data_IF_297855366388
#
_entry.id   IF_297855366388
#
_cell.length_a   1.000
_cell.length_b   1.000
_cell.length_c   1.000
_cell.angle_alpha   90.00
_cell.angle_beta   90.00
_cell.angle_gamma   90.00
#
_symmetry.space_group_name_H-M   'P 1'
#
loop_
_entity.id
_entity.type
_entity.pdbx_description
1 polymer ?
#
# COMPACT_ATOMS: atom_id res chain seq x y z
N UNK A 1 -9.55 -11.41 -28.44
CA UNK A 1 -9.24 -11.16 -27.39
C UNK A 1 -7.74 -11.69 -26.63
N UNK A 2 -6.80 -10.61 -26.06
CA UNK A 2 -5.37 -11.95 -25.18
C UNK A 2 -5.90 -12.22 -24.40
N UNK A 3 -5.20 -13.05 -23.65
CA UNK A 3 -5.44 -13.87 -22.59
C UNK A 3 -5.70 -12.71 -21.47
N UNK A 4 -4.86 -12.13 -21.50
CA UNK A 4 -4.68 -10.78 -20.07
C UNK A 4 -6.25 -9.98 -20.26
N UNK A 5 -6.94 -9.59 -21.28
CA UNK A 5 -8.18 -9.10 -21.52
C UNK A 5 -9.10 -10.00 -20.96
N UNK A 6 -9.01 -11.16 -21.61
CA UNK A 6 -10.23 -11.94 -20.31
C UNK A 6 -9.97 -12.24 -18.90
N UNK A 7 -8.75 -12.11 -18.94
CA UNK A 7 -8.56 -12.23 -17.05
C UNK A 7 -9.11 -11.03 -16.35
N UNK A 8 -8.26 -10.05 -17.32
CA UNK A 8 -9.34 -8.54 -16.61
C UNK A 8 -10.63 -8.34 -16.71
N UNK A 9 -11.61 -8.65 -17.80
CA UNK A 9 -12.97 -7.97 -17.85
C UNK A 9 -12.99 -9.94 -16.60
N UNK A 10 -12.80 -10.85 -16.15
CA UNK A 10 -13.24 -11.70 -15.54
C UNK A 10 -13.69 -11.36 -14.27
N UNK A 11 -11.99 -11.04 -13.76
CA UNK A 11 -11.90 -10.22 -12.03
C UNK A 11 -12.65 -9.18 -12.18
N UNK A 12 -12.86 -8.13 -13.24
CA UNK A 12 -13.76 -6.90 -13.00
C UNK A 12 -15.29 -7.76 -12.90
N UNK A 13 -16.03 -8.74 -13.22
CA UNK A 13 -16.77 -8.76 -13.42
C UNK A 13 -16.79 -9.91 -11.92
N UNK A 14 -16.21 -10.42 -11.02
CA UNK A 14 -16.18 -11.50 -10.05
C UNK A 14 -15.92 -10.32 -8.97
N UNK A 15 -15.32 -9.31 -9.09
CA UNK A 15 -15.39 -8.79 -7.76
C UNK A 15 -15.64 -6.93 -8.31
N UNK A 16 -16.53 -6.48 -8.35
CA UNK A 16 -16.73 -5.11 -8.71
C UNK A 16 -16.83 -4.04 -7.81
N UNK A 17 -16.11 -4.21 -6.84
CA UNK A 17 -16.45 -3.40 -5.86
C UNK A 17 -14.78 -3.52 -5.25
N UNK A 18 -14.06 -3.66 -5.52
CA UNK A 18 -12.58 -4.13 -4.88
C UNK A 18 -12.41 -3.05 -5.02
N UNK A 19 -12.27 -2.13 -4.02
CA UNK A 19 -11.24 -1.15 -3.02
C UNK A 19 -10.73 -1.57 -2.13
N UNK A 20 -9.41 -1.14 -1.82
CA UNK A 20 -8.63 -2.07 -0.45
C UNK A 20 -9.49 -1.27 0.55
N UNK A 21 -10.27 -2.01 1.58
CA UNK A 21 -10.55 -1.88 2.80
C UNK A 21 -9.86 -0.98 3.83
N UNK A 22 -8.66 -0.09 3.77
CA UNK A 22 -7.98 0.48 4.36
C UNK A 22 -8.78 2.28 4.53
N UNK A 23 -9.62 2.63 5.30
CA UNK A 23 -9.62 4.00 5.73
C UNK A 23 -8.79 5.06 5.98
N UNK A 24 -8.82 6.06 4.65
CA UNK A 24 -7.84 7.11 5.00
C UNK A 24 -8.28 8.09 4.16
N UNK A 25 -7.98 9.61 5.03
CA UNK A 25 -8.38 10.99 4.10
C UNK A 25 -7.22 11.86 3.69
N UNK A 26 -5.98 10.86 3.44
CA UNK A 26 -4.76 11.53 2.92
C UNK A 26 -4.00 10.68 2.15
N UNK A 27 -3.14 11.12 1.95
CA UNK A 27 -2.02 9.88 1.64
C UNK A 27 -0.97 9.96 3.03
N UNK A 28 -0.60 10.68 3.39
CA UNK A 28 -0.01 10.13 5.13
C UNK A 28 -0.48 9.45 5.30
N UNK A 29 -2.45 9.87 5.32
CA UNK A 29 -2.96 8.51 6.53
C UNK A 29 -2.92 7.06 5.58
N UNK A 30 -2.76 6.64 4.34
CA UNK A 30 -3.03 5.77 3.35
C UNK A 30 -1.00 5.22 4.09
N UNK A 31 -0.42 6.08 4.07
CA UNK A 31 0.88 5.58 4.01
C UNK A 31 1.34 4.86 5.86
N UNK A 32 0.37 5.60 6.46
CA UNK A 32 0.87 5.35 8.06
C UNK A 32 -0.08 3.96 8.19
N UNK A 33 -1.53 4.35 7.46
CA UNK A 33 -2.21 2.93 7.40
C UNK A 33 -1.58 1.26 6.77
N UNK A 34 -1.29 1.71 5.41
CA UNK A 34 -0.35 0.47 4.77
C UNK A 34 0.55 -0.25 5.95
N UNK A 35 1.57 1.02 6.24
CA UNK A 35 3.06 0.89 7.33
C UNK A 35 2.30 -0.40 8.60
N UNK A 36 0.82 0.28 9.23
CA UNK A 36 0.29 -0.82 10.20
C UNK A 36 -0.53 -2.34 9.81
N UNK A 37 -0.71 -2.20 8.73
CA UNK A 37 -1.42 -3.44 7.75
C UNK A 37 -0.25 -4.96 7.98
N UNK A 38 0.97 -4.10 7.39
CA UNK A 38 1.81 -5.72 7.69
C UNK A 38 1.55 -6.60 8.88
N UNK A 39 0.84 -8.03 8.68
CA UNK A 39 0.92 -8.91 9.10
C UNK A 39 -0.05 -8.51 9.86
N UNK A 40 -1.35 -8.12 9.46
CA UNK A 40 -2.52 -7.29 10.53
C UNK A 40 -3.70 -7.29 9.25
N UNK A 41 -5.19 -8.25 10.01
CA UNK A 41 -6.11 -7.30 9.10
C UNK A 41 -6.43 -5.91 8.83
N UNK A 42 -7.33 -5.47 8.06
CA UNK A 42 -7.59 -4.11 7.28
C UNK A 42 -8.72 -3.19 8.48
N UNK A 43 -9.49 -4.67 8.97
CA UNK A 43 -10.48 -3.61 9.83
C UNK A 43 -9.51 -3.73 11.16
N UNK A 44 -8.56 -4.50 11.48
CA UNK A 44 -8.05 -3.83 13.05
C UNK A 44 -7.12 -2.93 12.73
N UNK A 45 -6.53 -2.88 11.33
CA UNK A 45 -5.94 -1.36 11.34
C UNK A 45 -6.93 -0.32 10.74
N UNK A 46 -8.00 -0.39 10.82
CA UNK A 46 -9.06 0.44 10.72
C UNK A 46 -9.91 1.21 12.05
N UNK A 47 -9.81 -0.40 13.25
CA UNK A 47 -10.05 0.37 14.36
C UNK A 47 -9.14 1.26 15.07
N UNK A 48 -7.88 0.99 14.72
CA UNK A 48 -6.38 1.66 15.89
C UNK A 48 -6.28 3.05 14.78
N UNK A 49 -6.72 3.21 13.46
CA UNK A 49 -6.14 4.38 12.90
C UNK A 49 -7.27 5.61 13.24
N UNK A 50 -8.65 5.05 13.35
CA UNK A 50 -9.44 5.90 13.86
C UNK A 50 -9.16 6.88 14.96
N UNK A 51 -8.40 6.43 15.92
CA UNK A 51 -8.29 7.62 16.76
C UNK A 51 -7.14 7.71 16.76
N UNK A 52 -6.27 7.23 16.10
CA UNK A 52 -4.50 7.58 15.77
C UNK A 52 -4.85 8.80 15.20
N UNK A 53 -5.85 9.06 14.00
CA UNK A 53 -5.33 9.75 13.16
C UNK A 53 -6.69 11.03 13.93
N UNK A 54 -7.01 10.86 14.59
CA UNK A 54 -8.04 11.83 15.57
C UNK A 54 -6.80 12.74 15.94
N UNK A 55 -6.08 11.99 16.73
CA UNK A 55 -5.19 12.44 17.87
C UNK A 55 -3.89 13.10 16.91
N UNK A 56 -3.57 12.64 15.67
CA UNK A 56 -2.76 12.83 15.22
C UNK A 56 -2.64 12.62 13.68
N UNK A 57 -3.64 13.72 13.43
CA UNK A 57 -3.64 13.55 11.83
C UNK A 57 -2.56 14.01 10.59
N UNK A 58 -1.93 14.24 10.81
CA UNK A 58 -0.95 14.65 9.66
C UNK A 58 0.83 14.48 10.69
N UNK A 59 1.75 14.47 9.43
CA UNK A 59 3.03 14.13 9.99
C UNK A 59 3.59 15.27 11.00
N UNK A 60 3.04 16.20 10.53
CA UNK A 60 3.51 17.11 11.79
C UNK A 60 3.31 16.70 12.87
N UNK A 61 2.27 16.39 13.09
CA UNK A 61 1.65 16.04 14.40
C UNK A 61 2.41 14.75 15.10
N UNK A 62 2.35 13.94 14.01
CA UNK A 62 2.90 12.45 14.62
C UNK A 62 4.60 12.45 15.04
N UNK A 63 5.17 12.85 14.28
CA UNK A 63 6.71 13.40 13.95
C UNK A 63 7.14 13.78 15.67
N UNK A 64 6.16 14.49 16.33
CA UNK A 64 6.64 15.22 17.91
C UNK A 64 5.49 14.36 19.03
N UNK A 65 5.02 13.03 18.28
CA UNK A 65 3.98 12.40 19.13
C UNK A 65 4.91 11.38 20.03
N UNK A 66 4.25 11.78 21.71
CA UNK A 66 4.76 10.50 22.37
C UNK A 66 4.98 9.11 22.18
N UNK A 67 6.10 8.57 21.67
CA UNK A 67 6.12 7.24 21.90
C UNK A 67 5.31 6.05 22.45
N UNK A 68 5.34 6.29 23.61
CA UNK A 68 4.08 5.36 24.57
C UNK A 68 2.86 5.56 24.53
N UNK A 69 2.59 6.93 24.05
CA UNK A 69 0.90 7.33 23.51
C UNK A 69 0.47 6.96 21.98
N UNK A 70 1.27 6.79 21.40
CA UNK A 70 1.34 6.01 20.05
C UNK A 70 1.09 4.64 20.13
N UNK A 71 2.12 3.87 20.92
CA UNK A 71 1.73 2.84 21.22
C UNK A 71 0.69 1.78 21.72
N UNK A 72 -0.03 2.27 22.84
CA UNK A 72 -0.79 2.53 23.62
C UNK A 72 -2.39 2.25 22.98
N UNK A 73 -2.30 3.72 21.83
CA UNK A 73 -3.45 3.22 20.49
C UNK A 73 -3.44 1.71 20.11
N UNK A 74 -2.46 2.23 19.76
CA UNK A 74 -2.08 0.81 18.25
C UNK A 74 -1.54 -0.83 18.98
N UNK A 75 -1.79 -0.75 20.13
CA UNK A 75 -1.40 -1.89 21.46
C UNK A 75 -1.96 -3.27 20.63
N UNK A 76 -3.31 -3.26 20.10
CA UNK A 76 -4.18 -4.21 19.62
C UNK A 76 -3.71 -4.99 18.27
N UNK A 77 -2.74 -4.29 17.67
CA UNK A 77 -2.15 -4.48 16.50
C UNK A 77 -0.89 -5.29 16.32
N UNK A 78 -0.33 -6.29 16.01
CA UNK A 78 0.78 -7.48 15.70
C UNK A 78 1.86 -6.34 15.99
N UNK A 79 2.67 -6.72 16.48
CA UNK A 79 4.29 -6.20 16.22
C UNK A 79 3.88 -4.20 16.65
N UNK A 80 3.60 -3.75 17.38
CA UNK A 80 3.02 -2.70 17.94
C UNK A 80 3.81 -1.67 17.95
N UNK A 81 4.93 -1.89 18.94
CA UNK A 81 6.25 -1.81 19.14
C UNK A 81 7.19 -1.10 17.86
N UNK A 82 7.17 -2.12 17.15
CA UNK A 82 7.87 -1.45 15.77
C UNK A 82 7.38 -0.49 14.90
N UNK A 83 6.13 -0.96 14.72
CA UNK A 83 4.78 -0.06 14.12
C UNK A 83 5.12 1.42 14.61
N UNK A 84 4.91 1.53 16.03
CA UNK A 84 5.00 2.80 16.79
C UNK A 84 6.29 3.56 16.30
N UNK A 85 7.71 3.01 16.57
CA UNK A 85 8.43 3.74 15.91
C UNK A 85 8.53 4.09 14.47
N UNK A 86 8.26 3.24 13.50
CA UNK A 86 8.45 3.36 12.16
C UNK A 86 7.39 4.41 11.44
N UNK A 87 6.04 4.39 11.83
CA UNK A 87 5.18 5.61 11.65
C UNK A 87 5.96 7.10 12.31
N UNK A 88 6.32 7.27 13.63
CA UNK A 88 6.95 8.12 14.19
C UNK A 88 8.21 8.47 13.53
N UNK A 89 9.50 7.63 12.88
CA UNK A 89 10.50 8.49 12.10
C UNK A 89 9.74 8.25 10.96
N UNK A 90 9.26 7.75 10.04
CA UNK A 90 8.80 8.25 8.48
C UNK A 90 8.08 9.44 8.70
N UNK A 91 7.28 9.60 9.85
CA UNK A 91 6.85 11.19 9.82
C UNK A 91 7.67 12.47 9.97
N UNK A 92 9.13 12.10 10.52
CA UNK A 92 9.86 12.98 11.10
C UNK A 92 11.21 13.25 9.90
N UNK A 93 10.78 12.50 9.00
CA UNK A 93 11.65 12.49 7.27
C UNK A 93 10.95 12.86 6.60
N UNK A 94 9.02 12.74 6.34
CA UNK A 94 8.83 13.61 5.52
C UNK A 94 8.55 14.79 6.04
N UNK A 95 8.43 15.26 7.36
CA UNK A 95 8.34 16.94 8.09
C UNK A 95 9.53 17.65 7.61
N UNK A 96 10.99 16.64 8.03
CA UNK A 96 12.35 17.36 7.34
C UNK A 96 11.95 17.64 5.85
N UNK A 97 11.68 16.52 5.12
CA UNK A 97 11.17 17.12 3.09
C UNK A 97 10.15 17.98 3.16
N UNK A 98 10.06 19.21 3.44
CA UNK A 98 8.79 20.10 4.02
C UNK A 98 7.19 19.70 4.01
N UNK A 99 7.17 18.65 5.02
CA UNK A 99 5.93 17.60 4.73
C UNK A 99 5.37 17.51 3.40
N UNK A 100 6.14 17.00 2.53
CA UNK A 100 6.07 16.81 0.93
C UNK A 100 6.20 15.09 1.42
N UNK A 101 5.44 14.00 0.81
CA UNK A 101 5.28 13.03 0.26
C UNK A 101 5.93 12.62 -1.27
N UNK A 102 7.39 12.31 -1.46
CA UNK A 102 7.50 12.25 -3.04
C UNK A 102 7.06 11.14 -3.61
N UNK A 103 5.95 11.25 -4.84
CA UNK A 103 5.39 9.81 -5.52
C UNK A 103 6.68 9.13 -6.34
N UNK A 104 7.74 9.03 -5.79
CA UNK A 104 8.92 8.02 -5.87
C UNK A 104 9.19 7.15 -5.03
N UNK A 105 9.60 5.68 -5.83
CA UNK A 105 9.04 4.17 -5.10
C UNK A 105 10.71 4.02 -4.76
N UNK A 106 12.17 4.49 -4.74
CA UNK A 106 12.95 5.03 -3.76
C UNK A 106 13.02 5.67 -3.17
N UNK A 107 12.56 6.69 -2.76
CA UNK A 107 12.41 7.82 -1.48
C UNK A 107 11.76 6.66 -0.85
N UNK A 108 9.99 6.42 -0.94
CA UNK A 108 9.08 5.50 -0.11
C UNK A 108 9.70 4.44 0.35
N UNK A 109 10.65 3.74 -0.43
CA UNK A 109 11.27 2.48 0.20
C UNK A 109 12.27 3.11 1.23
N UNK A 110 12.92 4.72 1.67
CA UNK A 110 13.71 4.86 2.25
C UNK A 110 13.05 5.37 3.57
N UNK A 111 11.27 4.94 3.70
CA UNK A 111 10.99 5.10 4.88
C UNK A 111 10.92 4.11 5.97
N UNK A 112 10.87 4.32 7.22
CA UNK A 112 10.85 3.24 7.97
C UNK A 112 9.95 2.24 7.54
N UNK A 113 10.10 0.77 7.78
CA UNK A 113 8.41 0.08 7.59
C UNK A 113 7.95 0.31 6.52
N UNK A 114 8.71 1.22 5.33
CA UNK A 114 8.31 0.89 3.99
C UNK A 114 8.84 -0.32 3.15
N UNK A 115 8.65 -1.17 2.60
CA UNK A 115 8.95 -2.25 1.77
C UNK A 115 8.56 -1.73 0.40
N UNK A 116 8.95 -2.64 -0.66
CA UNK A 116 8.63 -2.65 -2.33
C UNK A 116 6.89 -2.51 -2.61
N UNK A 117 6.28 -3.71 -2.11
CA UNK A 117 4.86 -3.75 -1.95
C UNK A 117 3.57 -2.60 -1.73
N UNK A 118 4.61 -2.10 0.26
CA UNK A 118 4.10 -0.71 0.36
C UNK A 118 4.09 0.54 -0.37
N UNK A 119 5.02 0.88 -0.88
CA UNK A 119 5.20 1.61 -1.35
C UNK A 119 4.88 1.69 -3.23
N UNK A 120 4.85 0.40 -3.55
CA UNK A 120 3.57 0.71 -4.81
C UNK A 120 2.02 0.53 -4.63
N UNK A 121 1.34 0.35 -3.10
CA UNK A 121 0.11 0.60 -2.97
C UNK A 121 0.11 1.95 -2.78
N UNK A 122 0.74 2.98 -2.11
CA UNK A 122 0.95 4.23 -2.02
C UNK A 122 1.25 4.84 -3.30
N UNK A 123 1.67 4.64 -4.49
CA UNK A 123 2.00 5.03 -5.77
C UNK A 123 0.26 5.04 -6.47
N UNK A 124 -0.16 3.69 -6.13
CA UNK A 124 -1.44 3.43 -6.92
C UNK A 124 -2.24 4.18 -6.09
N UNK A 125 -2.77 3.80 -5.10
CA UNK A 125 -3.80 4.30 -4.50
C UNK A 125 -3.86 5.41 -3.66
N UNK A 126 -2.77 6.13 -3.35
CA UNK A 126 -2.39 7.59 -2.81
C UNK A 126 -2.05 8.57 -4.33
N UNK A 127 -1.33 8.50 -5.31
CA UNK A 127 -1.05 9.41 -5.82
C UNK A 127 -1.50 8.91 -7.52
N UNK A 128 -2.42 7.82 -7.42
CA UNK A 128 -2.70 7.50 -8.91
C UNK A 128 -1.87 6.81 -9.78
N UNK A 129 -0.79 6.80 -9.52
CA UNK A 129 0.26 6.34 -10.21
C UNK A 129 0.33 4.70 -10.40
N UNK A 130 0.13 3.93 -11.71
CA UNK A 130 0.02 2.73 -11.96
C UNK A 130 1.18 2.16 -11.42
N UNK A 131 0.80 1.14 -10.38
CA UNK A 131 1.52 0.37 -9.48
C UNK A 131 1.10 -1.49 -9.62
N UNK A 132 1.68 -2.36 -9.61
CA UNK A 132 1.11 -3.35 -9.19
C UNK A 132 2.07 -3.71 -7.96
N UNK A 133 1.08 -4.13 -7.14
CA UNK A 133 1.98 -4.25 -5.61
C UNK A 133 2.06 -5.77 -5.55
N UNK A 134 2.94 -6.74 -5.86
CA UNK A 134 3.43 -8.45 -6.11
C UNK A 134 3.49 -8.79 -4.80
N UNK A 135 2.79 -9.44 -3.86
CA UNK A 135 2.60 -10.52 -3.00
C UNK A 135 3.57 -11.90 -3.42
N UNK A 136 2.86 -12.81 -1.91
CA UNK A 136 2.96 -14.14 -2.63
C UNK A 136 1.94 -14.58 -3.10
N UNK A 137 0.54 -14.20 -2.90
CA UNK A 137 -0.77 -14.62 -3.80
C UNK A 137 -0.70 -14.10 -5.09
N UNK A 138 -0.40 -12.79 -5.33
CA UNK A 138 -0.31 -12.45 -6.83
C UNK A 138 0.94 -13.07 -7.15
N UNK A 139 2.00 -13.37 -6.65
CA UNK A 139 3.14 -13.84 -7.54
C UNK A 139 2.74 -15.24 -7.74
N UNK A 140 2.02 -16.14 -7.34
CA UNK A 140 1.45 -17.66 -7.49
C UNK A 140 0.09 -17.63 -8.22
N UNK A 141 -0.47 -16.26 -8.62
CA UNK A 141 -1.80 -16.15 -9.42
C UNK A 141 -0.67 -16.41 -10.95
N UNK A 142 -0.11 -14.92 -10.66
CA UNK A 142 0.23 -14.58 -12.19
C UNK A 142 1.24 -15.90 -12.83
N UNK A 143 1.60 -16.69 -11.83
CA UNK A 143 2.49 -17.95 -12.81
C UNK A 143 1.81 -18.67 -13.11
N UNK A 144 0.44 -19.56 -12.49
CA UNK A 144 -0.48 -20.24 -12.44
C UNK A 144 -1.39 -19.92 -13.69
N UNK A 145 -1.71 -18.72 -13.94
CA UNK A 145 -2.07 -17.89 -15.02
C UNK A 145 -1.02 -17.90 -16.32
N UNK A 146 0.16 -18.25 -16.19
CA UNK A 146 1.45 -17.99 -17.17
C UNK A 146 1.48 -16.27 -17.35
N UNK A 147 0.92 -15.62 -16.39
CA UNK A 147 0.89 -14.32 -17.02
C UNK A 147 2.78 -13.71 -16.99
N UNK A 148 3.58 -14.40 -16.17
CA UNK A 148 4.72 -14.33 -15.53
C UNK A 148 5.73 -15.70 -15.75
N UNK A 149 6.73 -15.66 -15.64
CA UNK A 149 8.08 -17.22 -15.72
C UNK A 149 8.90 -16.44 -14.91
N UNK A 150 8.69 -15.57 -14.38
CA UNK A 150 9.94 -15.14 -13.42
C UNK A 150 9.59 -15.65 -12.04
N UNK A 151 11.08 -15.92 -11.55
CA UNK A 151 11.49 -16.57 -9.84
C UNK A 151 11.10 -15.69 -8.72
N UNK A 152 11.16 -14.42 -8.88
CA UNK A 152 10.90 -13.21 -7.43
C UNK A 152 9.90 -12.32 -7.82
N UNK A 153 9.39 -11.91 -6.97
CA UNK A 153 7.99 -10.98 -6.93
C UNK A 153 8.16 -9.93 -7.76
N UNK A 154 9.23 -8.67 -7.90
CA UNK A 154 10.22 -8.18 -8.21
C UNK A 154 10.05 -8.37 -10.11
N UNK A 155 10.48 -9.49 -10.61
CA UNK A 155 10.32 -10.13 -11.95
C UNK A 155 9.07 -10.54 -12.37
N UNK A 156 8.21 -10.61 -11.35
CA UNK A 156 6.46 -10.62 -11.46
C UNK A 156 6.05 -9.28 -11.74
N UNK A 157 6.39 -8.11 -10.99
CA UNK A 157 5.92 -7.08 -11.23
C UNK A 157 6.24 -6.72 -12.43
N UNK A 158 7.33 -6.16 -12.66
CA UNK A 158 8.11 -6.28 -14.02
C UNK A 158 7.19 -6.66 -15.35
N UNK A 159 6.98 -8.05 -15.07
CA UNK A 159 6.59 -8.70 -16.67
C UNK A 159 4.70 -8.18 -16.24
N UNK A 160 4.48 -8.47 -15.26
CA UNK A 160 2.42 -7.46 -15.58
C UNK A 160 2.79 -6.12 -15.38
N UNK A 161 4.08 -5.27 -15.06
CA UNK A 161 3.96 -4.19 -15.21
C UNK A 161 4.06 -3.71 -17.04
N UNK A 162 4.62 -4.40 -17.95
CA UNK A 162 4.85 -4.66 -19.18
C UNK A 162 3.25 -4.66 -19.89
N UNK A 163 2.88 -5.93 -19.34
CA UNK A 163 1.99 -6.41 -19.80
C UNK A 163 0.42 -5.59 -19.74
N UNK A 164 0.23 -5.04 -18.94
CA UNK A 164 -0.55 -3.78 -18.29
C UNK A 164 -0.89 -2.67 -19.04
N UNK A 165 0.71 -2.08 -19.04
CA UNK A 165 1.08 -0.56 -19.48
C UNK A 165 0.53 -0.50 -21.12
N UNK A 166 0.60 -1.75 -21.62
CA UNK A 166 0.40 -1.53 -23.33
C UNK A 166 -1.64 -1.02 -23.58
N UNK A 167 -2.20 -1.38 -22.44
CA UNK A 167 -3.54 -1.36 -22.97
C UNK A 167 -4.75 -0.88 -21.95
N UNK A 168 -4.50 -0.69 -20.88
CA UNK A 168 -5.81 -0.29 -19.41
C UNK A 168 -5.19 0.82 -18.59
N UNK A 169 -4.18 1.35 -18.12
CA UNK A 169 -3.41 2.29 -17.39
C UNK A 169 -4.86 3.70 -17.56
N UNK A 170 -5.55 3.77 -18.90
CA UNK A 170 -6.51 4.75 -19.05
C UNK A 170 -7.65 4.54 -18.04
N UNK A 171 -7.96 3.32 -18.48
CA UNK A 171 -9.50 2.79 -17.63
C UNK A 171 -9.26 3.22 -16.14
N UNK A 172 -10.32 4.04 -15.52
CA UNK A 172 -10.65 3.77 -13.90
C UNK A 172 -10.74 3.34 -13.55
N UNK A 173 -11.24 1.57 -13.78
CA UNK A 173 -11.72 0.54 -13.34
C UNK A 173 -10.54 -0.29 -12.54
N UNK A 174 -9.33 -0.52 -13.45
CA UNK A 174 -8.33 -1.50 -13.11
C UNK A 174 -7.24 -1.29 -12.08
N UNK A 175 -7.99 -0.46 -11.05
CA UNK A 175 -7.19 -0.62 -9.92
C UNK A 175 -6.97 -1.69 -9.53
N UNK A 176 -5.58 -1.62 -9.58
CA UNK A 176 -4.81 -3.22 -8.68
C UNK A 176 -5.06 -3.91 -7.33
N UNK A 177 -5.99 -3.21 -7.08
CA UNK A 177 -6.86 -3.89 -5.77
C UNK A 177 -7.47 -5.36 -5.91
N UNK A 178 -7.36 -5.20 -7.30
CA UNK A 178 -7.83 -7.07 -7.64
C UNK A 178 -7.23 -8.20 -6.98
N UNK A 179 -6.22 -8.12 -6.90
CA UNK A 179 -5.00 -9.12 -6.17
C UNK A 179 -4.52 -9.17 -4.79
N UNK A 180 -5.83 -8.37 -3.63
CA UNK A 180 -5.52 -8.38 -2.33
C UNK A 180 -6.71 -9.57 -1.95
#
# INVERSE_FOLDING_TARGET
>A
MEKIDYICDALGELFPNNKGDLEYGSVFQLLVAVILSAQTTDIAVNNVTKELFKKYPNAKSLAKADIEDVKEIIKTIGLYNTKAKNIIEASKIILENNNVIEPDIKWLMGLPGVGRKTANVVLSEGFKIPRIAVDTHVFRVARRLELSKAETTLGVEEDLMKILDQKKMGDSAFTITTFW
#
